data_IF_432923878968
#
_entry.id   IF_432923878968
#
_cell.length_a   1.000
_cell.length_b   1.000
_cell.length_c   1.000
_cell.angle_alpha   90.00
_cell.angle_beta   90.00
_cell.angle_gamma   90.00
#
_symmetry.space_group_name_H-M   'P 1'
#
loop_
_entity.id
_entity.type
_entity.pdbx_description
1 polymer ?
#
# COMPACT_ATOMS: atom_id res chain seq x y z
N UNK A 1 15.92 4.27 -5.69
CA UNK A 1 16.53 2.84 -6.05
C UNK A 1 17.93 3.66 -5.75
N UNK A 2 19.07 2.56 -6.00
CA UNK A 2 20.75 2.67 -5.40
C UNK A 2 21.34 2.08 -6.17
N UNK A 3 22.22 2.27 -6.77
CA UNK A 3 22.76 1.65 -8.07
C UNK A 3 24.35 2.48 -7.89
N UNK A 4 25.12 1.66 -8.12
CA UNK A 4 27.07 1.77 -8.00
C UNK A 4 27.79 1.60 -8.93
N UNK A 5 26.98 1.50 -10.22
CA UNK A 5 27.67 1.02 -11.32
C UNK A 5 28.02 -0.13 -11.87
N UNK A 6 27.69 -1.41 -11.17
CA UNK A 6 27.44 -2.72 -11.20
C UNK A 6 26.47 -3.54 -11.86
N UNK A 7 26.64 -4.42 -12.68
CA UNK A 7 25.16 -5.26 -12.96
C UNK A 7 23.64 -5.44 -11.98
N UNK A 8 24.42 -5.15 -10.58
CA UNK A 8 23.41 -5.39 -9.85
C UNK A 8 23.38 -4.66 -9.23
N UNK A 9 21.43 -3.87 -8.90
CA UNK A 9 20.93 -3.14 -7.77
C UNK A 9 21.68 -3.27 -6.50
N UNK A 10 21.97 -2.21 -5.71
CA UNK A 10 22.36 -2.14 -4.23
C UNK A 10 21.10 -2.13 -3.50
N UNK A 11 20.21 -1.41 -3.74
CA UNK A 11 18.69 -1.12 -3.30
C UNK A 11 17.88 -1.31 -4.45
N UNK A 12 17.04 -1.38 -4.11
CA UNK A 12 15.49 -1.73 -4.66
C UNK A 12 14.09 -1.68 -3.67
N UNK A 13 13.96 -0.57 -3.55
CA UNK A 13 12.41 -0.57 -2.90
C UNK A 13 11.18 0.14 -3.91
N UNK A 14 10.13 -0.52 -3.93
CA UNK A 14 8.86 -0.02 -4.52
C UNK A 14 8.16 0.39 -3.58
N UNK A 15 7.39 1.57 -3.99
CA UNK A 15 6.35 2.06 -3.67
C UNK A 15 5.35 1.81 -4.09
N UNK A 16 4.57 0.78 -3.45
CA UNK A 16 3.28 0.58 -3.90
C UNK A 16 2.17 1.27 -3.71
N UNK A 17 1.24 1.80 -4.43
CA UNK A 17 0.42 2.92 -3.93
C UNK A 17 -0.40 2.73 -2.85
N UNK A 18 -0.80 1.53 -2.42
CA UNK A 18 -1.47 0.32 -1.45
C UNK A 18 -0.92 1.21 -0.15
N UNK A 19 0.41 0.89 -0.36
CA UNK A 19 0.97 1.42 0.89
C UNK A 19 0.79 2.84 1.50
N UNK A 20 1.22 3.90 0.43
CA UNK A 20 0.80 4.89 0.77
C UNK A 20 -0.74 5.52 0.81
N UNK A 21 -1.84 4.55 0.38
CA UNK A 21 -3.09 4.65 1.08
C UNK A 21 -3.65 4.20 2.15
N UNK A 22 -2.80 3.21 2.99
CA UNK A 22 -3.36 2.68 4.27
C UNK A 22 -3.50 3.44 5.44
N UNK A 23 -2.82 4.97 5.55
CA UNK A 23 -3.04 5.33 6.48
C UNK A 23 -4.06 5.94 6.33
N UNK A 24 -4.50 6.81 5.08
CA UNK A 24 -5.94 7.52 4.74
C UNK A 24 -6.91 6.19 4.70
N UNK A 25 -6.69 5.13 4.85
CA UNK A 25 -8.07 4.05 4.83
C UNK A 25 -8.23 3.92 6.01
N UNK A 26 -7.57 4.12 7.14
CA UNK A 26 -7.78 4.12 8.75
C UNK A 26 -8.58 4.98 8.77
N UNK A 27 -8.83 6.76 8.17
CA UNK A 27 -9.24 7.64 8.50
C UNK A 27 -10.66 7.46 7.73
N UNK A 28 -11.01 6.84 6.65
CA UNK A 28 -12.17 6.47 5.66
C UNK A 28 -12.53 5.40 6.72
N UNK A 29 -12.39 4.65 7.06
CA UNK A 29 -13.04 3.66 8.15
C UNK A 29 -13.25 4.23 9.21
N UNK A 30 -12.79 5.67 9.94
CA UNK A 30 -13.11 6.11 11.14
C UNK A 30 -14.76 6.57 10.57
N UNK A 31 -15.95 5.96 11.78
CA UNK A 31 -17.20 6.75 11.68
C UNK A 31 -17.99 5.76 10.23
N UNK A 32 -17.67 5.31 9.71
CA UNK A 32 -18.29 4.73 8.82
C UNK A 32 -19.03 2.87 9.44
N UNK A 33 -20.09 2.24 8.89
CA UNK A 33 -21.11 1.49 9.82
C UNK A 33 -20.13 0.07 9.19
N UNK A 34 -20.18 -0.96 9.95
CA UNK A 34 -19.39 -1.80 9.65
C UNK A 34 -19.86 -2.80 8.29
N UNK A 35 -21.21 -2.34 7.63
CA UNK A 35 -21.70 -2.94 6.36
C UNK A 35 -20.76 -2.19 5.32
N UNK A 36 -20.21 -1.01 5.48
CA UNK A 36 -19.42 -0.36 4.34
C UNK A 36 -17.95 -0.67 4.06
N UNK A 37 -17.49 -1.16 5.32
CA UNK A 37 -15.85 -1.56 5.73
C UNK A 37 -15.75 -2.27 3.80
N UNK A 38 -16.83 -3.45 3.80
CA UNK A 38 -15.91 -4.16 2.51
C UNK A 38 -15.62 -3.42 1.49
N UNK A 39 -16.99 -2.57 1.23
CA UNK A 39 -16.84 -1.38 0.17
C UNK A 39 -15.79 -0.47 0.02
N UNK A 40 -15.77 0.13 0.73
CA UNK A 40 -14.24 0.82 1.21
C UNK A 40 -13.02 0.15 1.21
N UNK A 41 -12.94 -0.85 1.61
CA UNK A 41 -11.16 -1.91 1.77
C UNK A 41 -11.28 -2.02 -0.20
N UNK A 42 -12.25 -2.59 -0.90
CA UNK A 42 -12.06 -3.08 -1.86
C UNK A 42 -11.83 -1.63 -3.04
N UNK A 43 -12.32 -0.33 -2.47
CA UNK A 43 -11.79 0.65 -3.55
C UNK A 43 -10.48 0.86 -3.50
N UNK A 44 -9.32 0.85 -2.64
CA UNK A 44 -8.32 0.97 -2.55
C UNK A 44 -7.54 -0.40 -2.48
N UNK A 45 -8.13 -1.49 -2.96
CA UNK A 45 -7.37 -3.14 -3.20
C UNK A 45 -6.32 -3.12 -2.46
N UNK A 46 -6.41 -3.51 -1.27
CA UNK A 46 -5.17 -3.44 -0.29
C UNK A 46 -4.96 -5.18 -0.03
N UNK A 47 -3.87 -4.91 -1.44
CA UNK A 47 -3.01 -7.13 -2.05
C UNK A 47 -1.56 -6.59 -1.02
N UNK A 48 -2.08 -7.57 0.15
CA UNK A 48 -1.01 -8.22 1.05
C UNK A 48 0.27 -8.37 0.31
N UNK A 49 0.54 -8.93 -0.75
CA UNK A 49 1.91 -8.92 -1.87
C UNK A 49 2.23 -7.24 -1.79
N UNK A 50 1.20 -6.36 -1.74
CA UNK A 50 2.04 -5.30 -2.38
C UNK A 50 2.43 -4.36 -1.04
N UNK A 51 1.78 -4.78 0.26
CA UNK A 51 2.32 -4.15 1.45
C UNK A 51 3.28 -4.60 2.01
N UNK A 52 3.70 -6.18 1.89
CA UNK A 52 5.00 -6.79 2.33
C UNK A 52 6.50 -6.90 1.56
N UNK A 53 6.33 -5.49 0.74
CA UNK A 53 7.57 -5.30 -0.25
C UNK A 53 8.47 -4.68 0.23
#
# INVERSE_FOLDING_TARGET
>A
MKANGKKNLVRHRVRTPTLANIPPLVHMLAGCELADVPVIVLTIDPCIGCMER
#
